data_IF_259085689721
#
_entry.id   IF_259085689721
#
_cell.length_a   1.000
_cell.length_b   1.000
_cell.length_c   1.000
_cell.angle_alpha   90.00
_cell.angle_beta   90.00
_cell.angle_gamma   90.00
#
_symmetry.space_group_name_H-M   'P 1'
#
loop_
_entity.id
_entity.type
_entity.pdbx_description
1 polymer ?
#
# COMPACT_ATOMS: atom_id res chain seq x y z
N UNK A 1 31.91 -13.70 -18.63
CA UNK A 1 32.75 -14.02 -17.00
C UNK A 1 31.35 -13.66 -16.34
N UNK A 2 29.69 -13.62 -16.77
CA UNK A 2 28.86 -13.56 -15.85
C UNK A 2 27.90 -14.72 -16.47
N UNK A 3 28.22 -15.58 -16.54
CA UNK A 3 26.87 -16.73 -16.95
C UNK A 3 26.45 -17.19 -15.55
N UNK A 4 25.27 -16.93 -15.91
CA UNK A 4 24.16 -17.67 -14.77
C UNK A 4 24.37 -19.08 -15.11
N UNK A 5 23.74 -19.35 -13.41
CA UNK A 5 23.68 -21.41 -13.14
C UNK A 5 22.06 -21.21 -12.77
N UNK A 6 21.89 -22.39 -12.84
CA UNK A 6 20.51 -23.05 -11.83
C UNK A 6 21.59 -22.82 -10.24
N UNK A 7 20.47 -22.22 -9.56
CA UNK A 7 20.64 -22.20 -7.83
C UNK A 7 21.62 -21.25 -7.65
N UNK A 8 22.15 -20.29 -8.22
CA UNK A 8 23.00 -19.16 -8.30
C UNK A 8 21.74 -18.03 -7.45
N UNK A 9 22.15 -17.73 -6.84
CA UNK A 9 21.48 -16.39 -5.80
C UNK A 9 21.94 -15.05 -6.24
N UNK A 10 20.70 -14.28 -7.13
CA UNK A 10 21.39 -13.01 -7.41
C UNK A 10 20.75 -11.60 -6.73
N UNK A 11 22.03 -10.66 -6.53
CA UNK A 11 20.70 -9.50 -5.90
C UNK A 11 21.47 -8.18 -6.26
N UNK A 12 20.92 -7.31 -6.37
CA UNK A 12 20.74 -6.05 -6.94
C UNK A 12 21.91 -5.15 -6.23
N UNK A 13 22.94 -5.01 -6.32
CA UNK A 13 24.01 -4.04 -6.14
C UNK A 13 24.17 -2.68 -6.49
N UNK A 14 22.89 -2.29 -7.45
CA UNK A 14 23.07 -0.80 -7.84
C UNK A 14 21.55 -0.45 -8.03
N UNK A 15 21.37 1.01 -7.99
CA UNK A 15 19.81 1.21 -7.60
C UNK A 15 18.93 1.13 -6.39
N UNK A 16 18.12 0.20 -6.72
CA UNK A 16 17.64 -0.47 -5.37
C UNK A 16 18.04 -1.60 -4.90
N UNK A 17 19.13 -1.59 -4.23
CA UNK A 17 19.54 -2.61 -3.50
C UNK A 17 18.94 -3.71 -2.34
N UNK A 18 19.24 -4.80 -2.74
CA UNK A 18 18.61 -5.79 -1.84
C UNK A 18 18.07 -6.70 -2.08
N UNK A 19 17.29 -6.46 -3.39
CA UNK A 19 16.72 -7.56 -3.58
C UNK A 19 16.94 -8.33 -4.56
N UNK A 20 16.62 -9.61 -4.22
CA UNK A 20 17.38 -11.01 -4.03
C UNK A 20 15.97 -11.98 -4.66
N UNK A 21 16.47 -12.97 -5.66
CA UNK A 21 15.98 -13.95 -6.31
C UNK A 21 17.08 -15.20 -6.33
N UNK A 22 16.35 -16.28 -6.66
CA UNK A 22 17.04 -17.95 -7.16
C UNK A 22 16.74 -17.99 -8.41
N UNK A 23 18.02 -18.62 -9.19
CA UNK A 23 17.85 -18.77 -10.01
C UNK A 23 17.16 -20.28 -10.28
N UNK A 24 16.17 -20.41 -11.24
CA UNK A 24 15.50 -21.66 -11.02
C UNK A 24 15.78 -22.62 -11.93
N UNK A 25 15.86 -24.11 -11.59
CA UNK A 25 16.71 -25.31 -12.34
C UNK A 25 16.11 -25.15 -14.12
N UNK A 26 15.19 -24.60 -14.39
CA UNK A 26 14.44 -24.69 -15.56
C UNK A 26 15.13 -23.41 -16.47
N UNK A 27 15.91 -22.49 -15.94
CA UNK A 27 16.38 -21.15 -16.20
C UNK A 27 17.25 -21.83 -17.87
N UNK A 28 17.23 -20.84 -19.04
CA UNK A 28 17.90 -20.64 -20.19
C UNK A 28 19.33 -20.13 -19.70
N UNK A 29 20.49 -20.47 -20.47
CA UNK A 29 21.59 -19.79 -20.02
C UNK A 29 21.26 -18.23 -20.18
N UNK A 30 21.62 -17.29 -19.48
CA UNK A 30 21.12 -16.29 -19.49
C UNK A 30 23.13 -15.39 -18.78
N UNK A 31 22.72 -14.02 -19.04
CA UNK A 31 24.33 -12.52 -17.74
C UNK A 31 23.55 -11.91 -17.33
N UNK A 32 24.05 -11.60 -16.55
CA UNK A 32 23.67 -10.35 -15.71
C UNK A 32 24.18 -9.17 -16.12
N UNK A 33 23.68 -7.99 -15.88
CA UNK A 33 24.48 -6.60 -15.88
C UNK A 33 24.94 -6.37 -14.96
N UNK A 34 25.79 -5.10 -14.79
CA UNK A 34 26.56 -4.65 -13.74
C UNK A 34 25.98 -4.64 -12.25
N UNK A 35 24.63 -4.19 -12.65
CA UNK A 35 23.82 -3.97 -11.18
C UNK A 35 23.43 -5.45 -10.28
N UNK A 36 23.83 -5.93 -10.32
CA UNK A 36 23.36 -7.58 -10.45
C UNK A 36 24.65 -8.08 -9.79
N UNK A 37 25.12 -8.82 -8.33
CA UNK A 37 25.89 -9.63 -8.04
C UNK A 37 25.54 -11.01 -8.08
N UNK A 38 25.93 -11.97 -8.70
CA UNK A 38 25.75 -13.65 -8.92
C UNK A 38 26.59 -14.42 -7.34
N UNK A 39 26.21 -14.51 -6.72
CA UNK A 39 26.31 -15.23 -5.47
C UNK A 39 25.55 -16.61 -5.47
N UNK A 40 26.55 -17.68 -4.97
CA UNK A 40 26.89 -18.82 -5.24
C UNK A 40 27.19 -19.89 -3.82
N UNK A 41 26.14 -20.42 -3.61
CA UNK A 41 26.47 -20.83 -2.25
C UNK A 41 27.15 -22.19 -2.34
N UNK A 42 27.85 -22.71 -1.45
CA UNK A 42 29.13 -23.74 -1.13
C UNK A 42 27.38 -24.84 -0.48
N UNK A 43 27.61 -26.34 -0.67
CA UNK A 43 26.77 -27.05 -0.59
C UNK A 43 25.99 -27.23 1.42
N UNK A 44 27.14 -26.68 2.10
CA UNK A 44 26.22 -26.49 3.09
C UNK A 44 25.28 -25.70 3.70
N UNK A 45 24.74 -24.53 2.22
CA UNK A 45 23.99 -23.64 2.35
C UNK A 45 22.94 -23.61 1.28
N UNK A 46 21.85 -23.60 1.89
CA UNK A 46 20.67 -23.63 0.64
C UNK A 46 20.52 -22.21 -0.29
N UNK A 47 20.39 -22.48 -1.26
CA UNK A 47 19.90 -21.18 -2.41
C UNK A 47 18.81 -20.11 -1.89
N UNK A 48 17.68 -21.12 -1.63
CA UNK A 48 16.21 -20.28 -1.25
C UNK A 48 16.54 -20.16 0.32
N UNK A 49 17.30 -20.57 0.94
CA UNK A 49 17.35 -20.13 2.65
C UNK A 49 19.17 -18.71 2.66
N UNK A 50 20.05 -18.54 1.55
CA UNK A 50 20.43 -17.75 1.33
C UNK A 50 19.44 -16.27 0.89
N UNK A 51 18.56 -17.05 0.07
CA UNK A 51 17.85 -15.69 -0.44
C UNK A 51 16.92 -15.05 0.62
N UNK A 52 16.34 -16.46 1.00
CA UNK A 52 15.33 -15.57 2.17
C UNK A 52 16.29 -14.40 3.48
N UNK A 53 17.44 -15.25 3.62
CA UNK A 53 18.08 -14.31 4.89
C UNK A 53 19.02 -12.78 3.97
N UNK A 54 18.95 -13.06 2.74
CA UNK A 54 19.68 -11.76 2.48
C UNK A 54 18.20 -10.83 1.91
N UNK A 55 16.94 -11.70 2.29
CA UNK A 55 15.89 -10.48 2.26
C UNK A 55 15.26 -10.03 3.52
N UNK A 56 16.23 -10.31 5.18
CA UNK A 56 15.80 -10.21 6.45
C UNK A 56 16.29 -8.98 6.50
N UNK A 57 15.43 -8.43 7.52
CA UNK A 57 16.36 -6.67 8.21
C UNK A 57 17.59 -6.95 8.69
N UNK A 58 18.24 -8.11 9.06
CA UNK A 58 19.38 -7.83 8.94
C UNK A 58 20.25 -7.94 8.59
N UNK A 59 20.16 -8.51 7.79
CA UNK A 59 20.98 -8.66 6.09
C UNK A 59 20.69 -7.16 5.42
N UNK A 60 19.69 -6.96 5.56
CA UNK A 60 19.56 -5.90 5.13
C UNK A 60 20.04 -4.36 5.38
N UNK A 61 20.42 -4.51 6.87
CA UNK A 61 20.80 -3.30 7.69
C UNK A 61 22.37 -3.40 7.62
N UNK A 62 22.86 -4.84 7.56
CA UNK A 62 24.40 -4.98 6.99
C UNK A 62 24.77 -4.42 6.17
N UNK A 63 23.97 -4.33 4.83
CA UNK A 63 24.36 -3.96 3.41
C UNK A 63 23.93 -2.34 3.64
N UNK A 64 23.10 -1.80 4.01
CA UNK A 64 22.92 -0.64 4.10
C UNK A 64 24.17 0.09 5.02
N UNK A 65 24.61 -0.49 5.82
CA UNK A 65 26.02 0.21 6.75
C UNK A 65 27.25 -0.08 5.61
N UNK A 66 27.19 -1.03 4.80
CA UNK A 66 28.35 -1.16 4.21
C UNK A 66 28.21 0.23 2.62
N UNK A 67 27.00 0.36 2.67
CA UNK A 67 27.26 1.14 1.35
C UNK A 67 27.93 2.19 1.66
N UNK A 68 28.63 2.98 0.34
CA UNK A 68 29.52 3.93 0.25
C UNK A 68 28.87 5.35 0.06
N UNK A 69 28.85 5.74 0.70
CA UNK A 69 28.12 7.59 0.21
C UNK A 69 28.28 8.06 -0.54
N UNK A 70 28.44 7.62 -1.97
CA UNK A 70 28.65 8.58 -2.99
C UNK A 70 27.37 8.81 -3.51
N UNK A 71 26.87 10.00 -4.48
CA UNK A 71 25.80 9.97 -4.58
C UNK A 71 24.78 8.64 -6.03
N UNK A 72 25.48 7.80 -6.03
CA UNK A 72 24.65 6.63 -6.45
C UNK A 72 25.37 5.42 -5.43
N UNK A 73 24.10 5.10 -4.53
CA UNK A 73 24.51 3.48 -3.67
C UNK A 73 24.69 2.56 -4.03
N UNK A 74 25.69 1.92 -4.57
CA UNK A 74 26.13 0.75 -5.11
C UNK A 74 27.03 0.14 -3.94
N UNK A 75 26.79 -1.33 -4.22
CA UNK A 75 27.31 -2.51 -3.50
C UNK A 75 28.54 -3.13 -3.75
N UNK A 76 29.66 -3.41 -3.49
CA UNK A 76 30.86 -4.00 -4.32
C UNK A 76 30.80 -4.90 -3.65
N UNK A 77 31.05 -5.83 -4.57
CA UNK A 77 31.36 -7.41 -4.35
C UNK A 77 32.19 -8.20 -3.33
N UNK A 78 32.99 -7.14 -3.09
CA UNK A 78 33.51 -7.54 -1.83
C UNK A 78 32.71 -7.15 -0.57
N UNK A 79 32.12 -5.99 -0.37
CA UNK A 79 31.47 -5.84 0.99
C UNK A 79 29.87 -6.83 1.13
N UNK A 80 29.66 -7.60 -0.23
CA UNK A 80 29.24 -8.63 -0.09
C UNK A 80 29.68 -10.07 0.81
N UNK A 81 31.06 -10.04 0.14
CA UNK A 81 31.28 -11.46 0.51
C UNK A 81 31.82 -11.35 2.03
N UNK A 82 31.98 -10.12 2.96
CA UNK A 82 31.86 -9.83 4.35
C UNK A 82 30.71 -9.96 5.10
N UNK A 83 29.56 -9.94 4.44
CA UNK A 83 27.97 -10.39 4.78
C UNK A 83 27.86 -11.78 6.12
N UNK A 84 28.37 -11.21 7.28
CA UNK A 84 27.86 -12.28 8.31
C UNK A 84 26.65 -13.11 7.72
N UNK A 85 26.42 -14.48 7.53
CA UNK A 85 25.28 -14.89 7.25
C UNK A 85 25.38 -16.45 8.21
N UNK A 86 24.38 -16.52 9.01
CA UNK A 86 24.25 -17.53 10.02
C UNK A 86 23.88 -18.93 9.29
N UNK A 87 24.44 -20.12 9.71
CA UNK A 87 24.53 -20.92 8.75
C UNK A 87 23.94 -22.34 9.50
N UNK A 88 22.53 -22.48 10.19
CA UNK A 88 22.15 -23.28 11.13
C UNK A 88 22.10 -24.71 10.27
N UNK A 89 21.85 -25.53 10.68
CA UNK A 89 21.95 -27.36 10.19
C UNK A 89 21.26 -27.52 8.72
N UNK A 90 21.13 -28.27 8.34
CA UNK A 90 20.22 -28.15 6.64
C UNK A 90 18.87 -28.44 6.79
N UNK A 91 18.42 -29.16 8.03
CA UNK A 91 17.08 -29.59 8.53
C UNK A 91 16.44 -28.03 8.78
N UNK A 92 17.11 -27.08 9.59
CA UNK A 92 16.54 -26.04 9.66
C UNK A 92 16.17 -24.91 9.27
N UNK A 93 17.59 -24.57 7.98
CA UNK A 93 17.33 -24.19 6.84
C UNK A 93 16.40 -24.55 5.79
N UNK A 94 16.06 -25.48 5.62
CA UNK A 94 14.65 -26.15 4.66
C UNK A 94 13.57 -25.46 5.37
N UNK A 95 13.40 -25.83 6.97
CA UNK A 95 12.07 -25.14 7.51
C UNK A 95 11.88 -23.89 7.48
N UNK A 96 12.96 -23.13 7.46
CA UNK A 96 12.99 -21.47 7.70
C UNK A 96 12.47 -21.41 6.45
N UNK A 97 13.02 -21.64 4.94
CA UNK A 97 12.61 -21.27 3.69
C UNK A 97 11.15 -21.71 3.40
N UNK A 98 11.02 -22.81 3.73
CA UNK A 98 9.56 -23.35 3.62
C UNK A 98 8.58 -22.87 4.50
N UNK A 99 8.18 -21.96 5.49
CA UNK A 99 7.88 -21.16 6.27
C UNK A 99 7.95 -19.58 5.45
N UNK A 100 8.84 -19.35 5.33
CA UNK A 100 8.92 -17.74 4.40
C UNK A 100 8.44 -17.84 3.25
N UNK A 101 8.63 -19.20 2.39
CA UNK A 101 8.02 -18.99 1.21
C UNK A 101 6.26 -19.16 1.06
N UNK A 102 5.84 -20.07 1.96
CA UNK A 102 4.63 -20.11 2.51
C UNK A 102 3.82 -18.22 2.86
N UNK A 103 4.51 -18.24 3.86
CA UNK A 103 4.08 -16.36 4.00
C UNK A 103 4.29 -15.79 2.97
N UNK A 104 5.32 -15.54 1.78
CA UNK A 104 5.21 -14.79 0.99
C UNK A 104 3.95 -14.90 -0.48
N UNK A 105 4.05 -16.47 -0.73
CA UNK A 105 2.67 -16.78 -1.59
C UNK A 105 1.25 -16.26 -1.43
N UNK A 106 1.13 -16.44 0.41
CA UNK A 106 0.03 -15.58 0.61
C UNK A 106 -0.26 -14.34 0.50
N UNK A 107 0.92 -13.72 0.53
CA UNK A 107 1.16 -12.22 0.67
C UNK A 107 0.66 -11.70 -0.88
N UNK A 108 1.39 -12.81 -2.05
CA UNK A 108 1.46 -12.55 -3.16
C UNK A 108 0.07 -12.60 -3.48
N UNK A 109 -0.95 -13.84 -3.06
CA UNK A 109 -1.92 -14.20 -3.62
C UNK A 109 -2.90 -13.41 -2.88
N UNK A 110 -2.78 -12.53 -1.94
CA UNK A 110 -3.61 -11.40 -0.84
C UNK A 110 -3.85 -10.68 -2.11
N UNK A 111 -2.70 -10.13 -2.25
CA UNK A 111 -2.37 -8.77 -3.11
C UNK A 111 -3.08 -8.94 -5.12
N UNK A 112 -2.78 -10.03 -5.37
CA UNK A 112 -3.90 -10.20 -6.79
C UNK A 112 -5.04 -10.44 -6.14
N UNK A 113 -5.44 -10.71 -5.19
CA UNK A 113 -7.13 -11.23 -4.81
C UNK A 113 -7.72 -9.65 -4.88
N UNK A 114 -6.87 -8.27 -4.06
CA UNK A 114 -7.31 -7.30 -3.74
C UNK A 114 -7.35 -6.70 -5.27
N UNK A 115 -6.77 -6.80 -6.40
CA UNK A 115 -6.44 -5.99 -7.83
C UNK A 115 -7.37 -6.77 -8.11
N UNK A 116 -7.90 -8.34 -8.50
CA UNK A 116 -8.94 -8.67 -8.87
C UNK A 116 -10.46 -8.26 -8.17
N UNK A 117 -10.40 -7.55 -6.69
CA UNK A 117 -11.52 -7.36 -6.80
C UNK A 117 -11.97 -5.71 -7.03
N UNK A 118 -10.83 -5.16 -7.40
CA UNK A 118 -11.20 -3.64 -7.35
C UNK A 118 -11.22 -3.72 -9.38
N UNK A 119 -10.30 -4.45 -10.25
CA UNK A 119 -10.80 -4.76 -11.27
C UNK A 119 -12.49 -5.12 -11.45
N UNK A 120 -13.17 -6.13 -10.90
CA UNK A 120 -14.52 -6.97 -10.81
C UNK A 120 -15.40 -5.09 -10.48
N UNK A 121 -15.28 -4.68 -9.16
CA UNK A 121 -15.68 -3.82 -8.66
C UNK A 121 -16.05 -2.85 -10.01
N UNK A 122 -14.79 -2.33 -10.63
CA UNK A 122 -14.80 -1.11 -11.95
C UNK A 122 -15.84 -1.56 -13.15
N UNK A 123 -15.54 -3.33 -13.24
CA UNK A 123 -16.58 -3.75 -14.29
C UNK A 123 -17.73 -3.61 -14.04
N UNK A 124 -18.50 -3.88 -12.75
CA UNK A 124 -20.00 -4.21 -12.54
C UNK A 124 -20.50 -2.52 -12.66
N UNK A 125 -19.54 -1.97 -11.88
CA UNK A 125 -20.23 -0.20 -11.93
C UNK A 125 -19.96 0.01 -13.50
N UNK A 126 -19.45 -0.07 -14.36
CA UNK A 126 -19.60 0.20 -15.84
C UNK A 126 -21.07 -0.71 -16.47
N UNK A 127 -21.16 -2.00 -15.49
CA UNK A 127 -22.26 -2.74 -16.20
C UNK A 127 -23.82 -2.23 -16.09
N UNK A 128 -23.70 -2.13 -14.51
CA UNK A 128 -25.04 -0.82 -13.58
C UNK A 128 -25.03 -0.02 -14.68
N UNK A 129 -24.03 1.05 -14.65
CA UNK A 129 -24.46 2.30 -15.02
C UNK A 129 -24.17 3.21 -16.18
N UNK A 130 -23.29 1.72 -16.98
CA UNK A 130 -22.62 2.57 -18.55
C UNK A 130 -21.34 3.10 -17.89
N UNK A 131 -20.64 3.08 -19.14
CA UNK A 131 -19.70 4.67 -19.40
C UNK A 131 -20.27 6.08 -18.99
N UNK A 132 -20.31 7.01 -17.78
CA UNK A 132 -20.62 7.87 -17.57
C UNK A 132 -20.91 9.21 -18.63
N UNK A 133 -19.10 9.35 -19.73
CA UNK A 133 -19.28 10.10 -20.18
C UNK A 133 -19.61 10.33 -21.75
N UNK A 134 -19.60 8.22 -22.28
CA UNK A 134 -20.47 8.21 -23.21
C UNK A 134 -21.75 7.92 -23.06
N UNK A 135 -22.56 7.80 -22.06
CA UNK A 135 -23.80 7.30 -21.45
C UNK A 135 -24.87 6.15 -22.58
N UNK A 136 -24.11 5.21 -22.58
CA UNK A 136 -24.45 3.81 -23.63
C UNK A 136 -25.46 3.59 -23.96
N UNK A 137 -26.28 3.94 -22.45
CA UNK A 137 -27.41 3.42 -21.81
C UNK A 137 -28.53 4.66 -22.11
N UNK A 138 -28.36 5.65 -22.60
CA UNK A 138 -29.09 6.60 -23.02
C UNK A 138 -29.96 7.56 -21.64
N UNK A 139 -29.32 7.04 -20.49
CA UNK A 139 -30.54 7.50 -19.28
C UNK A 139 -30.32 9.22 -19.38
N UNK A 140 -31.42 9.44 -18.56
CA UNK A 140 -31.25 11.46 -19.14
C UNK A 140 -30.31 11.82 -17.67
N UNK A 141 -29.67 12.44 -17.70
CA UNK A 141 -28.44 13.44 -17.15
C UNK A 141 -29.32 15.02 -16.86
N UNK A 142 -29.13 14.70 -15.44
CA UNK A 142 -29.54 15.92 -15.25
C UNK A 142 -28.70 16.33 -13.64
N UNK A 143 -28.43 18.07 -13.48
CA UNK A 143 -27.49 18.88 -12.99
C UNK A 143 -28.30 17.95 -11.27
N UNK A 144 -27.42 17.88 -10.45
CA UNK A 144 -27.65 17.45 -9.14
C UNK A 144 -28.59 17.74 -8.65
N UNK A 145 -28.52 19.68 -7.98
CA UNK A 145 -29.13 20.55 -7.72
C UNK A 145 -31.07 20.25 -8.16
N UNK A 146 -31.20 19.68 -9.51
CA UNK A 146 -32.29 19.04 -9.87
C UNK A 146 -33.23 18.24 -9.15
N UNK A 147 -32.36 17.38 -8.29
CA UNK A 147 -32.83 16.00 -7.73
C UNK A 147 -32.16 15.74 -6.34
N UNK A 148 -31.61 16.90 -6.07
CA UNK A 148 -31.05 16.84 -4.50
C UNK A 148 -30.53 18.16 -3.61
N UNK A 149 -31.13 18.48 -2.88
CA UNK A 149 -30.48 20.00 -2.12
C UNK A 149 -29.25 19.07 -1.63
N UNK A 150 -28.42 20.41 -1.77
CA UNK A 150 -27.06 20.46 -1.38
C UNK A 150 -27.00 21.54 -0.49
N UNK A 151 -26.21 21.20 0.98
CA UNK A 151 -26.03 22.51 1.75
C UNK A 151 -24.47 21.79 2.65
N UNK A 152 -24.30 22.80 2.50
CA UNK A 152 -22.84 23.31 3.66
C UNK A 152 -22.73 23.09 4.76
N UNK A 153 -22.17 22.82 5.68
CA UNK A 153 -21.89 22.77 7.22
C UNK A 153 -21.80 24.30 7.83
N UNK A 154 -21.70 24.02 9.03
CA UNK A 154 -21.50 25.66 9.80
C UNK A 154 -20.06 26.38 9.47
N UNK A 155 -19.71 27.11 9.10
CA UNK A 155 -18.45 27.42 9.41
C UNK A 155 -17.96 28.24 10.42
N UNK A 156 -17.05 27.92 11.10
CA UNK A 156 -16.65 28.76 12.67
C UNK A 156 -16.12 29.93 12.39
N UNK A 157 -16.59 30.82 13.12
CA UNK A 157 -16.22 32.11 13.36
C UNK A 157 -17.35 33.56 13.02
N UNK A 158 -18.57 33.20 12.93
CA UNK A 158 -19.33 33.47 12.35
C UNK A 158 -20.07 34.54 13.89
N UNK A 159 -20.43 35.70 14.28
CA UNK A 159 -20.63 36.82 15.24
C UNK A 159 -22.13 36.33 15.68
N UNK A 160 -22.89 36.14 16.31
CA UNK A 160 -24.39 35.47 16.96
C UNK A 160 -24.31 36.56 17.16
N UNK A 161 -24.66 37.84 17.23
CA UNK A 161 -25.19 39.40 18.12
C UNK A 161 -26.52 39.39 18.30
N UNK A 162 -27.19 39.34 19.63
CA UNK A 162 -28.45 39.33 20.00
C UNK A 162 -29.33 37.92 19.51
N UNK A 163 -28.74 36.68 18.66
CA UNK A 163 -29.36 35.62 18.91
C UNK A 163 -29.86 34.40 19.81
N UNK A 164 -30.78 34.05 20.12
CA UNK A 164 -30.97 32.87 20.87
C UNK A 164 -29.86 31.30 20.52
N UNK A 165 -29.11 31.42 21.33
CA UNK A 165 -27.63 30.36 21.15
C UNK A 165 -28.03 29.10 21.37
N UNK A 166 -28.03 28.08 20.72
CA UNK A 166 -28.03 26.28 21.08
C UNK A 166 -27.08 25.96 21.08
N UNK A 167 -26.49 24.83 21.68
CA UNK A 167 -25.51 24.08 21.99
C UNK A 167 -25.63 22.53 21.16
N UNK A 168 -25.34 21.85 19.99
CA UNK A 168 -25.60 20.83 19.28
C UNK A 168 -24.23 19.79 18.97
N UNK A 169 -24.63 18.58 19.00
CA UNK A 169 -23.58 17.97 18.43
C UNK A 169 -23.26 18.27 17.23
N UNK A 170 -22.21 17.84 16.82
CA UNK A 170 -21.75 18.30 15.58
C UNK A 170 -19.93 17.38 14.69
N UNK A 171 -20.55 17.15 13.33
CA UNK A 171 -20.16 16.09 12.47
C UNK A 171 -18.89 16.92 12.06
N UNK A 172 -17.33 16.38 12.43
CA UNK A 172 -16.61 17.49 11.76
C UNK A 172 -16.09 16.17 10.58
N UNK A 173 -14.91 16.44 9.92
CA UNK A 173 -14.32 15.85 8.82
C UNK A 173 -14.11 14.45 9.39
N UNK A 174 -13.07 14.52 10.63
CA UNK A 174 -13.00 13.23 11.10
C UNK A 174 -14.06 12.53 11.35
N UNK A 175 -15.07 12.72 11.59
CA UNK A 175 -16.73 11.57 11.60
C UNK A 175 -17.19 11.30 10.25
N UNK A 176 -16.93 11.89 9.24
CA UNK A 176 -17.24 11.76 8.23
C UNK A 176 -16.06 10.53 7.25
N UNK A 177 -15.88 9.20 7.56
CA UNK A 177 -14.80 8.45 6.77
C UNK A 177 -15.67 7.89 5.46
N UNK A 178 -14.69 7.57 4.18
CA UNK A 178 -14.98 6.92 3.12
C UNK A 178 -16.01 5.26 3.44
N UNK A 179 -17.12 5.50 3.50
CA UNK A 179 -18.22 4.39 3.48
C UNK A 179 -18.70 4.14 5.01
N UNK A 180 -18.46 4.80 6.07
CA UNK A 180 -18.78 4.87 7.26
C UNK A 180 -18.84 6.17 7.75
N UNK A 181 -19.26 6.48 9.21
CA UNK A 181 -19.71 7.73 10.17
C UNK A 181 -19.04 6.88 11.48
N UNK A 182 -17.73 7.76 11.83
CA UNK A 182 -17.31 7.30 13.25
C UNK A 182 -17.77 8.30 13.93
N UNK A 183 -18.36 7.24 14.96
CA UNK A 183 -18.96 7.62 16.39
C UNK A 183 -19.03 8.46 17.67
N UNK A 184 -17.97 7.67 17.79
CA UNK A 184 -17.44 7.28 19.10
C UNK A 184 -16.91 8.34 19.67
N UNK A 185 -16.51 9.81 19.35
CA UNK A 185 -16.15 11.04 19.66
C UNK A 185 -16.93 12.28 19.05
N UNK A 186 -18.05 12.33 19.47
CA UNK A 186 -18.91 13.81 19.18
C UNK A 186 -18.25 14.98 19.33
N UNK A 187 -17.99 16.04 19.21
CA UNK A 187 -18.01 17.69 19.82
C UNK A 187 -19.02 18.34 19.42
N UNK A 188 -19.54 19.28 19.88
CA UNK A 188 -20.38 19.95 19.82
C UNK A 188 -20.23 21.28 19.61
N UNK A 189 -21.44 21.74 18.84
CA UNK A 189 -20.98 23.40 18.22
C UNK A 189 -21.72 24.13 19.23
N UNK A 190 -21.54 25.22 19.35
CA UNK A 190 -22.40 26.56 19.65
C UNK A 190 -23.52 27.96 18.59
N UNK A 191 -24.36 27.47 17.99
CA UNK A 191 -24.90 28.49 16.94
C UNK A 191 -25.84 29.05 17.27
N UNK A 192 -26.93 30.01 16.65
CA UNK A 192 -27.98 30.08 16.56
C UNK A 192 -28.68 29.33 16.48
N UNK A 193 -30.04 29.36 17.01
CA UNK A 193 -31.26 28.28 16.82
C UNK A 193 -31.83 28.11 14.98
N UNK A 194 -31.30 29.26 14.67
CA UNK A 194 -31.52 29.53 13.31
C UNK A 194 -30.81 28.45 12.42
N UNK A 195 -29.70 28.76 12.60
CA UNK A 195 -28.81 28.15 11.99
C UNK A 195 -28.48 26.11 12.36
N UNK A 196 -28.88 25.91 13.54
CA UNK A 196 -28.98 25.19 14.29
C UNK A 196 -30.15 23.81 13.40
N UNK A 197 -30.99 24.79 13.08
CA UNK A 197 -32.34 24.03 12.15
C UNK A 197 -31.89 23.71 10.88
N UNK A 198 -31.28 24.81 10.64
CA UNK A 198 -30.91 24.75 8.76
C UNK A 198 -30.26 23.66 8.31
N UNK A 199 -29.33 23.61 9.39
CA UNK A 199 -28.04 22.60 9.01
C UNK A 199 -27.93 21.13 9.50
N UNK A 200 -28.80 20.82 10.26
CA UNK A 200 -30.07 19.83 11.07
C UNK A 200 -29.63 18.74 9.95
N UNK A 201 -28.65 17.53 11.14
CA UNK A 201 -28.47 16.02 9.57
C UNK A 201 -29.85 15.53 9.87
N UNK A 202 -30.41 14.94 8.82
CA UNK A 202 -31.25 13.89 8.97
C UNK A 202 -31.35 12.59 8.23
N UNK A 203 -31.97 11.43 9.02
CA UNK A 203 -31.91 10.05 8.21
C UNK A 203 -31.61 10.25 7.08
N UNK A 204 -31.52 9.44 6.30
CA UNK A 204 -30.65 9.43 5.20
C UNK A 204 -30.05 10.63 4.42
N UNK A 205 -29.69 11.17 4.68
CA UNK A 205 -28.86 12.31 4.14
C UNK A 205 -27.45 11.55 4.30
N UNK A 206 -26.92 12.35 2.69
CA UNK A 206 -25.79 11.69 2.06
C UNK A 206 -24.31 13.12 2.51
N UNK A 207 -23.34 12.25 3.22
CA UNK A 207 -22.41 13.46 3.74
C UNK A 207 -20.90 13.39 2.79
N UNK A 208 -20.83 14.30 2.42
CA UNK A 208 -19.44 14.47 1.62
C UNK A 208 -18.17 14.94 2.18
N UNK A 209 -16.99 15.18 2.15
CA UNK A 209 -16.04 15.92 2.59
C UNK A 209 -15.12 16.90 1.81
N UNK A 210 -15.33 18.06 1.26
CA UNK A 210 -14.69 19.05 0.75
C UNK A 210 -13.51 19.25 1.44
N UNK A 211 -12.17 18.32 1.06
CA UNK A 211 -11.37 18.23 1.78
C UNK A 211 -10.83 17.60 2.83
N UNK A 212 -9.65 16.91 3.04
CA UNK A 212 -9.05 16.16 4.25
C UNK A 212 -7.92 15.23 3.66
N UNK A 213 -6.49 15.65 4.17
CA UNK A 213 -5.29 14.93 3.75
C UNK A 213 -5.31 13.20 4.08
#
# INVERSE_FOLDING_TARGET
>A
RSRIRPNDVLISIAGTIGRVGVVPETAPPMNCNQAVAIVRPEERLLPRYLARWLGSADAQAQMARAQVTATISNLSLGQIGELAVPVPPPSEQRRIADILDKADAIRRKRKESIALTEELLRSAFLEMFGDPVTNPKGWPVKPLGELADAASGVTKGKRYDGQTMVTLPYMRVANVQDGHLVLDEIKTITVSEEDGRRYQLRVGDVLLTEGGD
#
